data_IF_156338332954
#
_entry.id   IF_156338332954
#
_cell.length_a   1.000
_cell.length_b   1.000
_cell.length_c   1.000
_cell.angle_alpha   90.00
_cell.angle_beta   90.00
_cell.angle_gamma   90.00
#
_symmetry.space_group_name_H-M   'P 1'
#
loop_
_entity.id
_entity.type
_entity.pdbx_description
1 polymer ?
#
# COMPACT_ATOMS: atom_id res chain seq x y z
N UNK A 1 17.25 14.92 -5.76
CA UNK A 1 17.76 14.36 -4.97
C UNK A 1 16.69 13.24 -4.29
N UNK A 2 17.25 11.85 -3.86
CA UNK A 2 16.37 11.10 -3.62
C UNK A 2 16.04 11.73 -1.95
N UNK A 3 14.48 11.58 -1.66
CA UNK A 3 14.29 12.37 -0.32
C UNK A 3 13.92 10.68 0.27
N UNK A 4 14.85 10.90 1.52
CA UNK A 4 15.26 9.56 2.86
C UNK A 4 13.64 10.48 3.65
N UNK A 5 13.15 8.84 3.91
CA UNK A 5 11.98 9.85 4.73
C UNK A 5 12.60 9.15 6.35
N UNK A 6 12.06 10.25 7.42
CA UNK A 6 12.56 10.59 8.59
C UNK A 6 11.26 10.63 9.79
N UNK A 7 11.46 10.86 11.14
CA UNK A 7 10.19 10.47 12.19
C UNK A 7 9.99 12.13 12.56
N UNK A 8 10.30 13.71 11.68
CA UNK A 8 10.01 14.66 11.65
C UNK A 8 8.45 14.70 12.49
N UNK A 9 7.59 14.38 11.62
CA UNK A 9 5.97 14.25 11.60
C UNK A 9 5.49 13.54 12.67
N UNK A 10 6.42 12.29 12.97
CA UNK A 10 5.80 11.24 14.18
C UNK A 10 6.27 11.98 15.52
N UNK A 11 7.62 12.57 15.56
CA UNK A 11 8.42 12.69 16.85
C UNK A 11 7.10 14.30 17.00
N UNK A 12 6.74 15.01 16.71
CA UNK A 12 5.48 15.90 16.97
C UNK A 12 4.50 15.72 17.38
N UNK A 13 3.82 14.82 16.52
CA UNK A 13 2.96 14.43 17.02
C UNK A 13 2.79 13.32 18.47
N UNK A 14 3.82 12.61 18.74
CA UNK A 14 4.44 11.56 19.76
C UNK A 14 3.51 12.46 21.35
N UNK A 15 3.78 13.86 21.03
CA UNK A 15 3.63 14.89 22.38
C UNK A 15 2.72 14.89 22.25
N UNK A 16 1.81 14.77 21.81
CA UNK A 16 0.17 14.47 21.63
C UNK A 16 -0.73 12.51 22.00
N UNK A 17 -0.27 11.91 20.97
CA UNK A 17 -0.70 10.84 20.50
C UNK A 17 0.20 9.76 20.59
N UNK A 18 -0.24 8.57 21.50
CA UNK A 18 1.01 7.48 21.64
C UNK A 18 1.09 6.73 20.29
N UNK A 19 0.01 6.09 19.67
CA UNK A 19 -0.07 5.46 18.63
C UNK A 19 -0.59 5.77 17.05
N UNK A 20 0.63 6.59 16.44
CA UNK A 20 0.55 7.00 15.14
C UNK A 20 0.82 5.83 14.52
N UNK A 21 -0.51 5.80 13.52
CA UNK A 21 -0.45 4.98 11.95
C UNK A 21 0.19 5.66 11.07
N UNK A 22 1.39 4.76 10.28
CA UNK A 22 1.11 5.39 8.78
C UNK A 22 1.08 4.63 8.18
N UNK A 23 -0.41 5.29 6.97
CA UNK A 23 -0.83 4.71 6.23
C UNK A 23 -0.58 4.47 4.67
N UNK A 24 -0.25 4.06 3.58
CA UNK A 24 -0.33 3.81 2.10
C UNK A 24 -0.91 3.10 1.48
N UNK A 25 -1.29 2.90 -0.01
CA UNK A 25 -1.60 2.19 -1.00
C UNK A 25 -0.79 2.02 -2.00
N UNK A 26 -1.18 0.17 -2.26
CA UNK A 26 -0.54 -0.36 -3.64
C UNK A 26 -1.83 -0.69 -4.45
N UNK A 27 -1.20 -0.58 -5.53
CA UNK A 27 -2.07 -0.77 -6.61
C UNK A 27 -3.28 -0.72 -7.14
N UNK A 28 -3.38 0.91 -6.82
CA UNK A 28 -4.63 2.45 -7.13
C UNK A 28 -4.82 2.13 -8.73
N UNK A 29 -3.55 1.87 -9.15
CA UNK A 29 -3.93 1.95 -11.29
C UNK A 29 -3.79 0.80 -12.16
N UNK A 30 -4.11 -0.27 -11.34
CA UNK A 30 -3.58 -1.54 -11.73
C UNK A 30 -5.37 -2.06 -12.48
N UNK A 31 -5.34 -2.74 -13.79
CA UNK A 31 -6.03 -2.97 -14.43
C UNK A 31 -6.65 -4.42 -13.67
N UNK A 32 -5.62 -5.27 -12.70
CA UNK A 32 -6.34 -6.42 -12.50
C UNK A 32 -5.44 -6.08 -10.90
N UNK A 33 -6.40 -7.74 -10.40
CA UNK A 33 -6.08 -7.37 -8.72
C UNK A 33 -6.70 -6.95 -7.62
N UNK A 34 -6.89 -6.54 -6.45
CA UNK A 34 -7.15 -5.90 -5.06
C UNK A 34 -6.56 -4.58 -5.26
N UNK A 35 -6.47 -3.30 -4.44
CA UNK A 35 -5.95 -2.40 -4.36
C UNK A 35 -5.91 -2.62 -2.41
N UNK A 36 -4.09 -2.67 -2.10
CA UNK A 36 -4.08 -2.87 -1.01
C UNK A 36 -3.32 -1.63 -0.21
N UNK A 37 -3.24 -1.96 1.05
CA UNK A 37 -3.80 -0.55 2.00
C UNK A 37 -2.40 -1.76 3.31
N UNK A 38 -1.23 -1.23 3.64
CA UNK A 38 -0.83 -0.90 4.95
C UNK A 38 -1.00 0.20 6.15
N UNK A 39 -1.10 -0.43 6.95
CA UNK A 39 -0.65 0.56 7.99
C UNK A 39 0.49 0.12 9.20
N UNK A 40 1.24 1.14 9.61
CA UNK A 40 2.17 0.73 10.71
C UNK A 40 2.25 1.61 11.81
N UNK A 41 2.47 1.23 12.98
CA UNK A 41 2.86 1.94 13.90
C UNK A 41 4.05 1.83 14.49
N UNK A 42 5.18 2.84 14.55
CA UNK A 42 6.08 2.67 14.99
C UNK A 42 6.69 2.73 16.30
N UNK A 43 7.67 2.29 17.01
CA UNK A 43 7.74 2.56 18.43
C UNK A 43 8.54 4.26 18.80
N UNK A 44 7.97 4.87 19.57
CA UNK A 44 8.36 6.43 19.86
C UNK A 44 9.68 5.85 21.19
N UNK A 45 9.77 5.04 21.64
CA UNK A 45 10.77 4.70 22.60
C UNK A 45 12.39 4.06 21.95
N UNK A 46 12.05 4.06 20.85
CA UNK A 46 13.56 3.35 19.64
C UNK A 46 14.66 4.38 19.80
N UNK A 47 15.25 5.07 20.17
CA UNK A 47 16.35 6.10 19.93
C UNK A 47 17.04 5.43 18.54
N UNK A 48 17.23 4.77 18.10
CA UNK A 48 18.05 3.96 17.44
C UNK A 48 16.88 3.63 16.02
N UNK A 49 15.79 3.90 16.22
CA UNK A 49 14.35 3.38 15.23
C UNK A 49 15.07 3.49 13.34
N UNK A 50 15.75 5.13 13.25
CA UNK A 50 15.89 5.35 11.79
C UNK A 50 17.04 4.99 11.25
N UNK A 51 18.23 4.41 11.91
CA UNK A 51 19.09 3.59 11.57
C UNK A 51 18.86 1.44 11.85
N UNK A 52 18.09 1.43 12.38
CA UNK A 52 17.32 0.17 12.36
C UNK A 52 16.27 -0.13 11.28
N UNK A 53 15.34 0.93 10.77
CA UNK A 53 14.57 1.10 9.59
C UNK A 53 15.59 1.76 8.48
N UNK A 54 17.18 1.82 8.31
CA UNK A 54 17.77 2.13 7.35
C UNK A 54 17.42 1.26 5.75
N UNK A 55 17.31 2.15 5.47
CA UNK A 55 16.79 1.72 3.54
C UNK A 55 15.27 1.97 3.54
N UNK A 56 14.14 1.89 4.42
CA UNK A 56 13.15 1.97 4.10
C UNK A 56 12.64 3.60 3.19
N UNK A 57 11.98 3.57 2.26
CA UNK A 57 11.63 4.69 1.37
C UNK A 57 10.30 4.30 0.88
N UNK A 58 10.01 5.10 0.08
CA UNK A 58 9.08 5.29 -1.25
C UNK A 58 9.01 3.58 -1.80
N UNK A 59 8.45 3.07 -1.46
CA UNK A 59 8.15 1.28 -2.22
C UNK A 59 8.63 1.71 -3.70
N UNK A 60 8.21 2.40 -4.89
CA UNK A 60 8.79 2.17 -6.01
C UNK A 60 10.01 2.64 -6.21
N UNK A 61 10.73 2.92 -5.47
CA UNK A 61 12.24 3.19 -5.47
C UNK A 61 13.20 1.71 -4.90
N UNK A 62 12.00 0.81 -5.03
CA UNK A 62 13.11 -0.30 -4.16
C UNK A 62 12.78 -1.47 -4.96
N UNK A 63 14.03 -2.13 -5.27
CA UNK A 63 13.82 -3.22 -6.08
C UNK A 63 12.94 -4.23 -5.48
N UNK A 64 12.28 -5.44 -5.83
CA UNK A 64 11.31 -6.66 -5.53
C UNK A 64 12.53 -6.63 -4.41
N UNK A 65 13.31 -7.10 -4.66
CA UNK A 65 14.23 -7.83 -3.36
C UNK A 65 14.74 -6.85 -2.09
N UNK A 66 14.54 -5.94 -2.07
CA UNK A 66 14.91 -4.88 -1.40
C UNK A 66 13.66 -4.97 -0.24
N UNK A 67 12.16 -4.72 -1.26
CA UNK A 67 11.29 -4.77 -0.45
C UNK A 67 10.92 -6.25 0.41
N UNK A 68 11.45 -7.08 0.12
CA UNK A 68 11.12 -8.46 0.88
C UNK A 68 12.15 -8.98 1.38
N UNK A 69 13.27 -7.68 1.67
CA UNK A 69 14.20 -8.11 3.08
C UNK A 69 13.45 -6.87 3.84
N UNK A 70 12.96 -5.65 3.40
CA UNK A 70 12.49 -5.23 4.32
C UNK A 70 11.13 -4.93 5.49
N UNK A 71 10.42 -5.67 4.55
CA UNK A 71 8.94 -5.63 5.14
C UNK A 71 8.82 -6.90 6.43
N UNK A 72 9.73 -7.74 6.53
CA UNK A 72 9.98 -9.36 7.82
C UNK A 72 10.71 -7.71 8.80
N UNK A 73 11.25 -7.36 8.69
CA UNK A 73 12.34 -6.37 9.33
C UNK A 73 11.57 -5.12 9.71
N UNK A 74 10.27 -4.48 9.40
CA UNK A 74 9.52 -3.77 9.71
C UNK A 74 8.36 -4.38 10.46
N UNK A 75 7.99 -5.45 9.94
CA UNK A 75 7.16 -6.37 11.00
C UNK A 75 7.59 -6.73 12.25
N UNK A 76 8.72 -6.78 12.32
CA UNK A 76 9.34 -7.17 13.71
C UNK A 76 9.29 -6.10 14.68
N UNK A 77 9.89 -4.76 13.79
CA UNK A 77 10.00 -3.54 14.99
C UNK A 77 8.97 -2.73 15.02
N UNK A 78 7.77 -2.88 14.34
CA UNK A 78 6.52 -1.76 14.31
C UNK A 78 5.74 -2.45 15.75
N UNK A 79 5.43 -1.43 16.40
CA UNK A 79 4.51 -2.08 17.56
C UNK A 79 3.41 -2.74 17.43
N UNK A 80 2.67 -1.93 16.32
CA UNK A 80 1.55 -2.72 15.28
C UNK A 80 1.53 -2.42 13.76
N UNK A 81 0.76 -3.55 12.70
CA UNK A 81 0.94 -3.23 11.51
C UNK A 81 -0.34 -4.46 11.12
N UNK A 82 -0.69 -3.83 10.20
CA UNK A 82 -2.14 -4.42 9.20
C UNK A 82 -2.19 -3.98 7.66
N UNK A 83 -2.90 -4.96 7.04
CA UNK A 83 -2.86 -5.22 5.63
C UNK A 83 -3.96 -5.39 5.45
N UNK A 84 -4.43 -4.58 4.32
CA UNK A 84 -5.92 -4.87 4.07
C UNK A 84 -6.65 -4.68 2.76
N UNK A 85 -7.15 -5.52 2.17
CA UNK A 85 -7.51 -5.67 0.81
C UNK A 85 -8.59 -5.69 0.19
N UNK A 86 -9.42 -4.43 -1.08
CA UNK A 86 -10.12 -5.02 -1.07
C UNK A 86 -10.54 -5.09 -3.01
N UNK A 87 -11.09 -6.30 -3.04
CA UNK A 87 -10.84 -6.98 -4.72
C UNK A 87 -11.13 -5.85 -5.86
N UNK A 88 -11.59 -6.59 -6.88
CA UNK A 88 -11.56 -6.33 -8.03
C UNK A 88 -13.05 -5.90 -8.40
N UNK A 89 -14.09 -6.77 -7.56
CA UNK A 89 -15.14 -6.89 -7.55
C UNK A 89 -15.95 -5.11 -7.06
N UNK A 90 -14.97 -5.50 -5.80
CA UNK A 90 -15.77 -4.76 -4.77
C UNK A 90 -14.98 -2.94 -5.24
N UNK A 91 -13.79 -2.76 -6.04
CA UNK A 91 -13.44 -1.76 -6.67
C UNK A 91 -14.36 -1.10 -7.83
N UNK A 92 -15.02 -2.48 -8.79
CA UNK A 92 -15.83 -2.55 -9.47
C UNK A 92 -17.45 -1.58 -9.30
N UNK A 93 -17.81 -2.05 -7.86
CA UNK A 93 -19.13 -1.84 -7.37
C UNK A 93 -18.91 -0.59 -6.56
N UNK A 94 -17.93 -0.42 -5.48
CA UNK A 94 -17.95 1.28 -5.10
C UNK A 94 -16.91 1.99 -5.56
N UNK A 95 -16.32 1.91 -6.78
CA UNK A 95 -15.31 2.82 -7.28
C UNK A 95 -13.84 3.03 -6.47
N UNK A 96 -12.60 3.70 -7.26
CA UNK A 96 -11.46 3.02 -6.53
C UNK A 96 -11.27 3.81 -5.49
N UNK A 97 -11.88 5.11 -4.70
CA UNK A 97 -11.46 5.76 -4.05
C UNK A 97 -12.62 5.02 -2.61
N UNK A 98 -13.71 4.65 -2.58
CA UNK A 98 -13.95 3.73 -1.52
C UNK A 98 -13.47 2.36 -1.09
N UNK A 99 -13.29 1.91 -2.35
CA UNK A 99 -12.21 0.79 -2.27
C UNK A 99 -11.19 0.73 -1.44
N UNK A 100 -10.39 1.67 -1.81
CA UNK A 100 -9.17 2.50 -0.93
C UNK A 100 -9.38 2.05 0.46
N UNK A 101 -10.45 3.37 0.53
CA UNK A 101 -10.70 3.26 2.31
C UNK A 101 -11.28 2.13 2.81
N UNK A 102 -12.15 1.04 2.15
CA UNK A 102 -12.41 -0.18 2.71
C UNK A 102 -11.02 -0.88 3.30
N UNK A 103 -9.83 -1.10 2.61
CA UNK A 103 -8.44 -1.89 1.88
C UNK A 103 -8.15 -1.13 3.31
N UNK A 104 -8.10 0.18 3.71
CA UNK A 104 -7.04 0.72 4.83
C UNK A 104 -8.01 0.29 6.37
N UNK A 105 -9.38 0.73 6.20
CA UNK A 105 -10.16 0.11 7.73
C UNK A 105 -10.31 -1.27 7.69
N UNK A 106 -9.68 -2.81 6.67
CA UNK A 106 -9.16 -3.84 7.14
C UNK A 106 -7.99 -3.74 7.59
N UNK A 107 -6.95 -2.86 7.36
CA UNK A 107 -5.81 -2.78 7.36
C UNK A 107 -5.74 -2.33 8.67
N UNK A 108 -6.56 -1.57 9.67
CA UNK A 108 -6.45 -0.94 10.93
C UNK A 108 -7.40 -2.04 11.43
N UNK A 109 -8.32 -3.02 11.23
CA UNK A 109 -8.78 -4.16 11.87
C UNK A 109 -7.68 -5.06 12.13
N UNK A 110 -7.13 -5.38 11.15
CA UNK A 110 -5.98 -6.36 11.19
C UNK A 110 -4.63 -6.30 11.97
N UNK A 111 -4.88 -4.80 12.55
CA UNK A 111 -3.66 -4.66 13.76
C UNK A 111 -3.94 -4.91 15.45
N UNK A 112 -3.13 -5.55 15.67
CA UNK A 112 -3.29 -6.40 17.34
C UNK A 112 -3.76 -5.25 18.11
N UNK A 113 -3.92 -3.69 17.72
CA UNK A 113 -4.72 -2.78 18.71
C UNK A 113 -5.05 -1.22 17.52
N UNK A 114 -5.94 -0.47 17.85
CA UNK A 114 -5.93 0.72 16.75
C UNK A 114 -5.07 2.14 17.03
N UNK A 115 -4.90 2.62 16.10
CA UNK A 115 -4.27 4.00 16.63
C UNK A 115 -5.18 4.98 17.13
N UNK A 116 -4.56 6.20 17.58
CA UNK A 116 -4.94 6.95 18.53
C UNK A 116 -4.62 8.55 17.20
N UNK A 117 -4.16 8.15 16.28
CA UNK A 117 -4.02 9.13 15.42
C UNK A 117 -3.41 8.73 13.84
N UNK A 118 -3.50 8.83 12.78
CA UNK A 118 -3.42 8.75 11.31
C UNK A 118 -2.07 9.43 10.59
N UNK A 119 -1.65 8.78 10.04
CA UNK A 119 -0.43 10.01 9.13
C UNK A 119 -0.79 9.04 7.83
N UNK A 120 -1.30 9.51 6.93
CA UNK A 120 -2.01 8.79 5.80
C UNK A 120 -1.17 10.08 4.22
N UNK A 121 -0.93 8.95 3.31
CA UNK A 121 -0.72 9.63 2.06
C UNK A 121 -1.56 10.21 1.44
N UNK A 122 -1.28 11.35 0.58
CA UNK A 122 -2.37 12.41 0.28
C UNK A 122 -4.31 12.41 -0.39
N UNK A 123 -3.87 11.11 -0.76
CA UNK A 123 -4.86 10.83 -0.92
C UNK A 123 -5.92 9.46 -0.81
N UNK A 124 -5.21 9.25 0.79
CA UNK A 124 -6.04 8.12 1.37
C UNK A 124 -6.91 9.05 2.81
N UNK A 125 -7.36 9.52 2.73
CA UNK A 125 -7.88 10.25 3.83
C UNK A 125 -9.28 9.05 4.44
N UNK A 126 -9.84 9.06 5.46
CA UNK A 126 -10.92 8.21 5.99
C UNK A 126 -11.93 9.04 6.68
N UNK A 127 -12.26 9.72 6.22
CA UNK A 127 -13.47 10.62 6.93
C UNK A 127 -14.70 10.25 7.79
N UNK A 128 -14.72 8.65 7.07
CA UNK A 128 -15.46 8.07 8.10
C UNK A 128 -15.18 7.63 9.57
N UNK A 129 -13.98 7.47 9.61
CA UNK A 129 -13.26 7.37 11.01
C UNK A 129 -13.41 8.56 11.73
N UNK A 130 -13.76 8.30 13.36
CA UNK A 130 -13.94 9.36 14.45
C UNK A 130 -12.27 9.09 14.93
N UNK A 131 -11.29 9.42 13.98
CA UNK A 131 -9.55 9.47 14.47
C UNK A 131 -9.08 10.59 14.01
N UNK A 132 -8.22 11.97 14.80
CA UNK A 132 -7.55 12.34 14.75
C UNK A 132 -6.76 12.31 12.97
N UNK A 133 -6.38 12.82 12.04
CA UNK A 133 -5.61 12.44 10.53
C UNK A 133 -5.03 13.43 10.33
N UNK A 134 -3.87 13.63 9.35
CA UNK A 134 -3.07 14.48 9.00
C UNK A 134 -3.12 13.79 7.34
N UNK A 135 -3.29 14.42 6.44
CA UNK A 135 -2.85 13.60 4.81
C UNK A 135 -1.31 14.37 4.36
N UNK A 136 -0.61 13.84 4.16
CA UNK A 136 1.02 14.08 4.00
C UNK A 136 1.37 13.93 2.18
N UNK A 137 1.41 15.02 1.14
CA UNK A 137 1.58 15.15 -0.35
C UNK A 137 2.63 14.40 -0.02
N UNK A 138 3.22 13.03 -0.56
CA UNK A 138 4.14 11.96 -1.08
C UNK A 138 4.88 11.65 0.33
N UNK A 139 3.34 11.13 1.21
CA UNK A 139 3.71 11.17 2.88
C UNK A 139 4.97 10.08 2.80
N UNK A 140 5.30 8.90 1.88
CA UNK A 140 5.96 7.98 1.67
C UNK A 140 7.01 8.31 1.68
N UNK A 141 7.46 9.51 1.09
CA UNK A 141 8.70 10.57 1.07
C UNK A 141 9.21 11.37 2.47
N UNK A 142 8.56 11.63 3.35
CA UNK A 142 8.69 12.21 4.35
C UNK A 142 8.09 11.66 5.73
N UNK A 143 7.73 10.70 6.21
CA UNK A 143 7.20 10.16 6.76
C UNK A 143 7.64 8.51 6.80
N UNK A 144 8.55 8.17 8.04
CA UNK A 144 8.95 6.65 7.91
C UNK A 144 7.96 5.56 8.12
N UNK A 145 7.16 6.16 9.01
CA UNK A 145 5.99 5.17 9.45
C UNK A 145 4.64 4.71 7.81
N UNK A 146 4.96 6.04 6.78
CA UNK A 146 3.80 5.98 5.76
C UNK A 146 5.26 5.40 4.61
N UNK A 147 6.61 5.16 4.60
CA UNK A 147 6.85 4.64 3.85
C UNK A 147 7.28 3.19 3.99
N UNK A 148 6.72 2.78 5.71
CA UNK A 148 6.84 1.15 5.81
C UNK A 148 5.51 0.99 5.60
N UNK A 149 5.02 1.82 5.46
CA UNK A 149 3.06 0.62 5.01
C UNK A 149 3.05 0.43 3.93
N UNK A 150 3.96 1.64 2.70
CA UNK A 150 3.97 1.67 1.13
C UNK A 150 4.79 0.08 1.33
N UNK A 151 6.07 -0.12 1.78
CA UNK A 151 6.63 -1.60 1.25
C UNK A 151 5.60 -2.44 1.75
N UNK A 152 4.94 -2.32 3.13
CA UNK A 152 3.89 -3.60 3.50
C UNK A 152 3.13 -3.90 2.37
N UNK A 153 1.97 -2.75 2.42
CA UNK A 153 1.48 -2.69 1.08
C UNK A 153 1.93 -3.24 -0.18
N UNK A 154 2.73 -3.05 -1.16
CA UNK A 154 3.31 -2.94 -2.03
C UNK A 154 3.96 -4.94 -1.82
N UNK A 155 4.43 -5.19 -0.99
CA UNK A 155 5.03 -6.27 -1.35
C UNK A 155 3.97 -7.39 -0.66
N UNK A 156 2.99 -7.14 0.08
CA UNK A 156 1.65 -8.38 -0.09
C UNK A 156 1.01 -8.11 -1.80
N UNK A 157 0.30 -7.28 -1.68
CA UNK A 157 0.08 -6.90 -3.09
C UNK A 157 0.69 -7.69 -4.40
N UNK A 158 2.09 -7.89 -4.28
CA UNK A 158 2.72 -8.07 -5.27
C UNK A 158 3.03 -9.55 -5.08
N UNK A 159 3.26 -10.26 -3.97
CA UNK A 159 3.12 -11.28 -3.52
C UNK A 159 1.83 -11.91 -4.12
N UNK A 160 0.55 -11.39 -4.36
CA UNK A 160 -1.18 -12.07 -4.23
C UNK A 160 -1.14 -12.03 -5.62
N UNK A 161 -0.58 -10.96 -6.82
CA UNK A 161 -0.39 -10.75 -7.99
C UNK A 161 0.72 -12.51 -9.08
N UNK A 162 1.63 -12.69 -7.82
CA UNK A 162 2.33 -13.66 -8.02
C UNK A 162 1.32 -15.02 -7.87
N UNK A 163 0.92 -15.43 -6.82
CA UNK A 163 0.34 -16.39 -6.40
C UNK A 163 -1.05 -16.34 -7.56
N UNK A 164 -1.63 -15.61 -7.93
CA UNK A 164 -2.66 -15.72 -9.03
C UNK A 164 -2.14 -15.77 -10.88
N UNK A 165 -0.86 -15.60 -10.48
CA UNK A 165 -0.79 -16.08 -12.23
C UNK A 165 -0.70 -17.75 -12.78
N UNK A 166 -0.44 -18.67 -11.98
CA UNK A 166 -0.96 -20.02 -12.38
C UNK A 166 -2.21 -20.16 -13.06
N UNK A 167 -3.06 -19.00 -11.76
CA UNK A 167 -4.63 -19.56 -12.26
C UNK A 167 -5.30 -18.81 -13.37
N UNK A 168 -4.39 -18.13 -13.91
CA UNK A 168 -4.45 -17.18 -14.97
C UNK A 168 -3.32 -16.37 -15.98
N UNK A 169 -2.87 -17.72 -16.23
CA UNK A 169 -1.37 -18.08 -16.93
C UNK A 169 -1.15 -16.81 -18.18
N UNK A 170 -2.46 -16.92 -19.35
CA UNK A 170 -2.39 -15.78 -20.32
C UNK A 170 -2.35 -14.53 -20.19
N UNK A 171 -2.55 -13.89 -18.77
CA UNK A 171 -2.05 -12.93 -18.79
C UNK A 171 -0.74 -12.04 -17.85
N UNK A 172 -0.08 -12.64 -17.36
CA UNK A 172 1.55 -12.90 -16.94
C UNK A 172 1.72 -11.75 -15.64
N UNK A 173 0.31 -11.95 -14.89
CA UNK A 173 0.70 -10.79 -13.82
C UNK A 173 2.06 -11.48 -12.97
N UNK A 174 2.44 -12.02 -12.99
CA UNK A 174 3.69 -12.65 -12.06
C UNK A 174 4.93 -11.30 -12.82
N UNK A 175 4.53 -10.65 -13.99
CA UNK A 175 5.63 -10.18 -14.25
C UNK A 175 5.20 -8.28 -14.18
N UNK A 176 4.01 -8.45 -13.98
CA UNK A 176 3.59 -6.92 -14.07
C UNK A 176 2.65 -6.28 -13.25
N UNK A 177 2.12 -7.09 -12.64
CA UNK A 177 1.19 -7.55 -11.27
C UNK A 177 -0.11 -6.37 -11.11
N UNK A 178 -0.37 -7.05 -12.45
CA UNK A 178 -2.06 -6.12 -13.03
C UNK A 178 -1.98 -4.80 -13.52
N UNK A 179 -0.73 -4.15 -13.72
CA UNK A 179 -0.63 -3.03 -13.91
C UNK A 179 -0.69 -2.74 -16.05
N UNK A 180 -1.48 -1.94 -16.39
CA UNK A 180 -1.67 -1.94 -17.51
C UNK A 180 -0.13 -1.42 -18.63
N UNK A 181 0.63 -2.51 -18.45
CA UNK A 181 1.60 -2.39 -19.52
C UNK A 181 0.79 -2.67 -20.87
N UNK A 182 1.70 -2.57 -21.96
CA UNK A 182 1.23 -3.24 -23.41
C UNK A 182 1.15 -4.54 -23.46
N UNK A 183 1.80 -5.33 -22.97
CA UNK A 183 1.80 -6.77 -22.75
C UNK A 183 -0.04 -7.46 -22.25
N UNK A 184 0.13 -6.76 -21.29
CA UNK A 184 -1.44 -6.74 -20.24
C UNK A 184 -2.60 -6.51 -21.29
N UNK A 185 -2.33 -5.13 -21.81
CA UNK A 185 -3.77 -4.62 -22.57
C UNK A 185 -4.12 -5.47 -23.73
N UNK A 186 -2.68 -6.13 -24.49
CA UNK A 186 -2.67 -6.79 -25.78
C UNK A 186 -3.26 -8.30 -25.09
N UNK A 187 -3.15 -8.58 -24.31
CA UNK A 187 -3.79 -10.31 -23.34
C UNK A 187 -5.19 -10.09 -23.11
N UNK A 188 -5.55 -8.90 -22.77
CA UNK A 188 -7.10 -8.48 -22.61
C UNK A 188 -7.75 -8.11 -23.67
N UNK A 189 -7.22 -7.31 -24.71
CA UNK A 189 -8.07 -7.59 -25.88
C UNK A 189 -8.17 -9.12 -26.69
N UNK A 190 -6.89 -9.78 -26.49
CA UNK A 190 -7.09 -10.93 -26.82
C UNK A 190 -7.75 -12.04 -26.43
N UNK A 191 -8.31 -12.10 -24.69
CA UNK A 191 -8.80 -13.46 -23.95
C UNK A 191 -10.05 -12.49 -22.99
N UNK A 192 -9.98 -11.29 -23.40
CA UNK A 192 -11.43 -10.76 -22.29
C UNK A 192 -10.61 -10.07 -21.21
N UNK A 193 -11.32 -9.99 -20.22
CA UNK A 193 -11.77 -9.78 -18.64
C UNK A 193 -11.18 -11.19 -18.07
N UNK A 194 -10.52 -11.54 -17.14
CA UNK A 194 -10.68 -12.49 -16.05
C UNK A 194 -11.48 -11.89 -14.86
N UNK A 195 -11.97 -12.91 -13.83
CA UNK A 195 -12.54 -12.54 -12.94
C UNK A 195 -12.20 -11.50 -11.86
N UNK A 196 -10.96 -11.51 -11.76
CA UNK A 196 -9.66 -10.55 -10.91
C UNK A 196 -9.23 -9.22 -11.68
N UNK A 197 -9.64 -9.04 -13.09
CA UNK A 197 -9.76 -7.82 -13.91
C UNK A 197 -10.85 -6.61 -13.41
N UNK A 198 -10.40 -5.61 -12.94
CA UNK A 198 -11.10 -4.41 -13.03
C UNK A 198 -12.28 -4.03 -14.20
N UNK A 199 -13.17 -4.16 -14.22
CA UNK A 199 -14.15 -4.35 -15.89
C UNK A 199 -14.53 -2.69 -15.88
N UNK A 200 -14.50 -1.80 -14.75
CA UNK A 200 -14.49 -0.62 -14.94
C UNK A 200 -13.38 0.43 -15.46
N UNK A 201 -12.16 0.03 -14.86
CA UNK A 201 -11.19 0.87 -15.23
C UNK A 201 -11.02 0.59 -17.38
N UNK A 202 -10.63 1.50 -17.84
CA UNK A 202 -10.59 2.35 -19.12
C UNK A 202 -9.15 1.54 -19.13
N UNK A 203 -8.56 0.60 -20.30
CA UNK A 203 -7.18 0.55 -21.18
C UNK A 203 -7.45 1.92 -21.64
N UNK A 204 -6.23 1.97 -21.98
CA UNK A 204 -5.84 3.11 -22.57
C UNK A 204 -5.42 2.93 -24.14
N UNK A 205 -6.44 3.91 -24.92
CA UNK A 205 -6.69 3.28 -26.31
C UNK A 205 -5.40 3.28 -26.85
N UNK A 206 -3.94 4.03 -26.68
CA UNK A 206 -2.81 4.37 -27.11
C UNK A 206 -1.94 2.88 -27.09
N UNK A 207 -2.45 2.09 -25.72
CA UNK A 207 -1.55 1.12 -25.50
C UNK A 207 -2.47 -0.56 -26.20
N UNK A 208 -3.42 -0.23 -27.41
CA UNK A 208 -4.46 -0.89 -28.25
C UNK A 208 -3.72 -0.86 -29.33
#
# INVERSE_FOLDING_TARGET
MISIPNLSHEKKLWIAYQYIAGLDEAGRGALAGPVCVGAVILPDDNPHLVRTLSGVRDSKQLTPRQRDQLAPRIKEIARAWGIGFASADEIDALGIVPATRLAASRALEAMSFLPDFLLTDFRLELPELDLSQTALVKGDQHSLSIASASILAKTARDKLLVELDPQYPQYGFARHKGYGTLAHCRMITKFGFSPVHRKTFQIKSHLI
#
